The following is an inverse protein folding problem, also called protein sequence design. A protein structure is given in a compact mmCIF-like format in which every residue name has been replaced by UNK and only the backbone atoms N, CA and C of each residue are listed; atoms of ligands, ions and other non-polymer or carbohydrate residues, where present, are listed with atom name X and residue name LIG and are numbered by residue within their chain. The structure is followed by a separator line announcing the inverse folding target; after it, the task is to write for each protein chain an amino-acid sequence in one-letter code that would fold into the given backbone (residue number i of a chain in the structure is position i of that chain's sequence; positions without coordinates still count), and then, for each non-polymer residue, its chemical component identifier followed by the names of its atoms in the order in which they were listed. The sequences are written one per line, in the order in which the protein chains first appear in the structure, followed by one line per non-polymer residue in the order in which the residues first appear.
data_IF_017078359905
#
_entry.id   IF_017078359905
#
_cell.length_a   1.000
_cell.length_b   1.000
_cell.length_c   1.000
_cell.angle_alpha   90.00
_cell.angle_beta   90.00
_cell.angle_gamma   90.00
#
_symmetry.space_group_name_H-M   'P 1'
#
loop_
_entity.id
_entity.type
_entity.pdbx_description
1 polymer ?
#
# COMPACT_ATOMS: atom_id res chain seq x y z
N UNK A 1 -64.46 -83.52 16.70
CA UNK A 1 -63.32 -83.06 17.93
C UNK A 1 -62.07 -82.79 17.64
N UNK A 2 -60.95 -83.13 16.47
CA UNK A 2 -60.16 -82.63 15.90
C UNK A 2 -60.27 -81.14 14.78
N UNK A 3 -61.14 -80.73 14.60
CA UNK A 3 -61.29 -79.50 13.41
C UNK A 3 -61.29 -78.16 14.42
N UNK A 4 -61.87 -78.29 15.66
CA UNK A 4 -62.50 -77.09 16.52
C UNK A 4 -60.72 -76.91 17.49
N UNK A 5 -59.72 -77.71 17.16
CA UNK A 5 -58.43 -77.40 17.90
C UNK A 5 -57.58 -76.83 17.09
N UNK A 6 -57.68 -77.03 15.62
CA UNK A 6 -56.49 -76.09 14.97
C UNK A 6 -57.14 -74.39 14.76
N UNK A 7 -58.38 -74.27 14.83
CA UNK A 7 -59.01 -72.84 14.93
C UNK A 7 -58.37 -71.83 15.57
N UNK A 8 -58.18 -72.58 16.83
CA UNK A 8 -57.69 -71.69 17.79
C UNK A 8 -56.35 -71.59 18.31
N UNK A 9 -55.81 -72.47 17.48
CA UNK A 9 -53.91 -71.84 17.51
C UNK A 9 -53.49 -70.73 16.43
N UNK A 10 -54.75 -70.80 14.81
CA UNK A 10 -54.36 -69.92 14.03
C UNK A 10 -54.87 -68.43 14.61
N UNK A 11 -55.97 -68.35 15.45
CA UNK A 11 -56.17 -67.16 16.36
C UNK A 11 -54.92 -66.16 17.49
N UNK A 12 -54.32 -67.35 18.11
CA UNK A 12 -52.95 -66.68 18.25
C UNK A 12 -52.07 -66.28 18.23
N UNK A 13 -51.60 -66.70 16.72
CA UNK A 13 -50.43 -66.12 16.15
C UNK A 13 -50.71 -65.04 15.57
N UNK A 14 -51.59 -64.35 15.48
CA UNK A 14 -51.80 -62.83 14.96
C UNK A 14 -52.11 -61.44 15.59
N UNK A 15 -51.07 -61.62 16.75
CA UNK A 15 -51.65 -60.94 18.46
C UNK A 15 -49.86 -60.51 18.57
N UNK A 16 -48.65 -60.63 18.07
CA UNK A 16 -47.56 -60.32 18.31
C UNK A 16 -46.55 -60.07 16.85
N UNK A 17 -47.24 -59.44 16.22
CA UNK A 17 -46.33 -58.05 15.29
C UNK A 17 -46.61 -56.81 16.46
N UNK A 18 -45.71 -56.10 17.07
CA UNK A 18 -45.17 -55.49 17.81
C UNK A 18 -44.45 -55.28 17.01
N UNK A 19 -44.62 -54.11 15.66
CA UNK A 19 -43.28 -53.20 15.18
C UNK A 19 -43.30 -52.29 16.05
N UNK A 20 -42.04 -52.65 16.66
CA UNK A 20 -41.11 -51.14 17.30
C UNK A 20 -40.88 -50.34 16.20
N UNK A 21 -41.46 -49.64 15.80
CA UNK A 21 -40.80 -48.35 15.22
C UNK A 21 -39.85 -48.15 15.80
N UNK A 22 -38.12 -48.29 15.48
CA UNK A 22 -37.48 -48.27 15.68
C UNK A 22 -37.41 -46.47 14.81
N UNK A 23 -37.53 -45.48 15.64
CA UNK A 23 -37.35 -44.37 15.02
C UNK A 23 -35.67 -44.12 15.12
N UNK A 24 -34.73 -44.10 13.46
CA UNK A 24 -33.48 -44.16 13.67
C UNK A 24 -33.00 -42.66 14.10
N UNK A 25 -33.10 -42.81 15.65
CA UNK A 25 -32.24 -41.43 16.05
C UNK A 25 -31.59 -40.78 15.36
N UNK A 26 -30.93 -39.80 14.30
CA UNK A 26 -30.44 -39.80 13.72
C UNK A 26 -29.80 -38.32 14.49
N UNK A 27 -28.62 -38.58 14.36
CA UNK A 27 -28.12 -37.40 15.01
C UNK A 27 -26.27 -37.25 14.54
N UNK A 28 -26.32 -36.37 13.64
CA UNK A 28 -24.59 -36.53 13.01
C UNK A 28 -24.71 -34.64 12.91
N UNK A 29 -22.87 -34.91 12.71
CA UNK A 29 -22.77 -33.22 12.12
C UNK A 29 -21.11 -33.60 11.62
N UNK A 30 -20.64 -32.85 10.58
CA UNK A 30 -19.91 -32.72 9.83
C UNK A 30 -19.13 -31.64 9.12
N UNK A 31 -17.85 -31.49 9.27
CA UNK A 31 -16.60 -32.08 10.00
C UNK A 31 -16.94 -32.02 11.81
N UNK A 32 -16.20 -32.76 12.06
CA UNK A 32 -15.70 -32.45 13.72
C UNK A 32 -14.67 -31.64 14.49
N UNK A 33 -13.83 -31.63 12.84
CA UNK A 33 -12.78 -30.38 13.48
C UNK A 33 -12.46 -29.27 12.37
N UNK A 34 -12.93 -27.88 12.98
CA UNK A 34 -12.49 -26.86 11.60
C UNK A 34 -11.01 -26.43 11.76
N UNK A 35 -10.28 -26.20 11.02
CA UNK A 35 -9.49 -25.05 11.15
C UNK A 35 -9.62 -24.01 10.44
N UNK A 36 -9.09 -22.95 10.87
CA UNK A 36 -9.30 -21.53 10.76
C UNK A 36 -7.96 -20.35 10.80
N UNK A 37 -7.88 -19.66 9.95
CA UNK A 37 -6.84 -18.40 10.09
C UNK A 37 -7.18 -17.58 10.68
N UNK A 38 -5.94 -16.94 11.34
CA UNK A 38 -5.97 -15.89 12.22
C UNK A 38 -6.72 -14.71 11.98
N UNK A 39 -7.32 -14.42 10.70
CA UNK A 39 -8.32 -13.41 10.68
C UNK A 39 -9.84 -13.76 10.72
N UNK A 40 -10.28 -14.95 11.51
CA UNK A 40 -11.24 -15.72 11.74
C UNK A 40 -12.12 -15.51 10.51
N UNK A 41 -13.75 -15.68 10.61
CA UNK A 41 -14.64 -15.89 9.84
C UNK A 41 -15.88 -15.96 9.75
N UNK A 42 -16.51 -16.31 8.82
CA UNK A 42 -18.01 -17.22 9.26
C UNK A 42 -17.99 -18.92 8.15
N UNK A 43 -18.31 -19.69 8.80
CA UNK A 43 -18.06 -21.27 8.35
C UNK A 43 -19.27 -21.88 8.38
N UNK A 44 -20.17 -22.49 7.37
CA UNK A 44 -21.35 -22.96 7.83
C UNK A 44 -21.53 -24.28 7.56
N UNK A 45 -21.54 -24.93 8.83
CA UNK A 45 -22.04 -26.48 8.49
C UNK A 45 -23.54 -26.95 9.06
N UNK A 46 -24.31 -28.02 8.61
CA UNK A 46 -25.36 -28.61 8.77
C UNK A 46 -25.23 -29.50 10.09
N UNK A 47 -26.04 -29.37 10.98
CA UNK A 47 -26.62 -30.18 12.18
C UNK A 47 -27.79 -30.83 11.84
N UNK A 48 -27.76 -32.52 11.79
CA UNK A 48 -28.72 -32.90 10.98
C UNK A 48 -29.25 -33.94 12.37
N UNK A 49 -30.54 -33.74 13.29
CA UNK A 49 -31.17 -34.56 14.62
C UNK A 49 -32.82 -34.57 14.72
N UNK A 50 -33.17 -35.62 14.35
CA UNK A 50 -34.46 -36.23 14.39
C UNK A 50 -35.29 -35.56 15.74
N UNK A 51 -34.42 -35.09 16.62
CA UNK A 51 -35.28 -34.28 17.75
C UNK A 51 -34.42 -32.96 17.88
N UNK A 52 -34.73 -32.30 19.06
CA UNK A 52 -34.35 -31.15 19.49
C UNK A 52 -32.53 -30.81 19.84
N UNK A 53 -31.81 -30.32 19.66
CA UNK A 53 -30.67 -29.85 19.92
C UNK A 53 -30.43 -28.66 20.11
N UNK A 54 -29.21 -28.15 20.89
CA UNK A 54 -28.90 -26.98 21.47
C UNK A 54 -27.50 -26.95 21.28
N UNK A 55 -26.17 -25.80 20.55
CA UNK A 55 -24.89 -25.61 20.81
C UNK A 55 -25.14 -24.97 22.06
N UNK A 56 -23.60 -25.37 22.24
CA UNK A 56 -23.02 -24.68 23.66
C UNK A 56 -21.44 -23.86 23.28
N UNK A 57 -20.80 -23.30 24.04
CA UNK A 57 -19.53 -22.96 23.69
C UNK A 57 -18.62 -21.91 25.33
N UNK A 58 -18.09 -22.73 26.24
CA UNK A 58 -17.12 -21.56 26.94
C UNK A 58 -16.53 -20.45 26.09
N UNK A 59 -16.07 -20.66 24.78
CA UNK A 59 -15.25 -19.52 24.08
C UNK A 59 -15.74 -18.40 23.13
N UNK A 60 -15.25 -17.48 24.07
CA UNK A 60 -16.24 -16.37 23.92
C UNK A 60 -16.01 -15.51 22.37
N UNK A 61 -14.79 -16.15 21.68
CA UNK A 61 -14.42 -16.01 20.41
C UNK A 61 -14.87 -16.90 19.35
N UNK A 62 -16.18 -17.60 19.76
CA UNK A 62 -17.09 -18.44 18.67
C UNK A 62 -18.53 -18.37 19.01
N UNK A 63 -19.15 -18.16 18.36
CA UNK A 63 -20.43 -18.15 18.26
C UNK A 63 -21.01 -18.49 16.80
N UNK A 64 -22.22 -19.23 17.63
CA UNK A 64 -23.21 -20.20 16.67
C UNK A 64 -24.35 -19.56 16.37
N UNK A 65 -24.82 -19.52 15.19
CA UNK A 65 -25.88 -19.31 14.72
C UNK A 65 -26.79 -19.80 13.86
N UNK A 66 -28.14 -20.44 13.85
CA UNK A 66 -28.71 -20.70 15.30
C UNK A 66 -28.15 -21.77 16.15
N UNK A 67 -28.20 -21.38 17.28
CA UNK A 67 -27.89 -21.98 18.28
C UNK A 67 -28.82 -23.40 19.16
N UNK A 68 -29.39 -23.35 18.21
CA UNK A 68 -30.55 -24.71 18.22
C UNK A 68 -31.69 -25.14 16.66
N UNK A 69 -31.81 -26.30 16.94
CA UNK A 69 -32.80 -26.39 16.09
C UNK A 69 -33.03 -27.91 15.91
N UNK A 70 -34.07 -28.78 14.70
CA UNK A 70 -34.61 -29.62 14.51
C UNK A 70 -34.46 -30.11 13.09
N UNK A 71 -34.15 -31.36 13.07
CA UNK A 71 -33.91 -31.95 11.22
C UNK A 71 -32.57 -31.47 11.22
N UNK A 72 -32.53 -31.50 10.39
CA UNK A 72 -31.21 -31.00 9.20
C UNK A 72 -31.43 -29.22 8.94
N UNK A 73 -30.42 -28.69 9.72
CA UNK A 73 -30.27 -27.24 10.18
C UNK A 73 -28.78 -26.79 9.93
N UNK A 74 -28.60 -25.72 8.80
CA UNK A 74 -27.65 -24.76 8.71
C UNK A 74 -26.84 -23.75 9.52
N UNK A 75 -25.90 -24.27 10.27
CA UNK A 75 -25.42 -23.45 11.44
C UNK A 75 -24.46 -22.76 10.59
N UNK A 76 -23.78 -21.34 11.37
CA UNK A 76 -23.10 -20.61 10.98
C UNK A 76 -21.88 -20.48 12.48
N UNK A 77 -20.81 -21.14 12.23
CA UNK A 77 -19.62 -20.81 12.90
C UNK A 77 -19.34 -19.40 12.99
N UNK A 78 -19.57 -18.56 13.79
CA UNK A 78 -18.63 -16.96 13.49
C UNK A 78 -17.61 -16.84 14.31
N UNK A 79 -16.07 -16.76 13.89
CA UNK A 79 -14.83 -17.13 14.25
C UNK A 79 -14.52 -15.64 14.99
N UNK A 80 -14.28 -15.25 15.74
CA UNK A 80 -13.28 -13.65 15.77
C UNK A 80 -12.10 -13.72 15.48
N UNK A 81 -11.64 -12.78 14.96
CA UNK A 81 -10.26 -12.71 14.79
C UNK A 81 -8.96 -12.93 16.36
N UNK A 82 -7.92 -13.61 15.94
CA UNK A 82 -6.96 -14.04 16.59
C UNK A 82 -6.88 -12.29 17.15
N UNK A 83 -6.38 -12.88 18.62
CA UNK A 83 -6.08 -11.21 19.29
C UNK A 83 -4.03 -11.27 19.63
N UNK A 84 -3.99 -12.79 19.42
CA UNK A 84 -2.25 -12.91 19.53
C UNK A 84 -1.88 -13.94 18.79
N UNK A 85 -0.46 -14.46 18.37
CA UNK A 85 0.57 -14.76 17.58
C UNK A 85 0.16 -16.66 17.77
N UNK A 86 -0.26 -16.68 19.29
CA UNK A 86 -0.38 -17.93 19.82
C UNK A 86 -1.58 -18.45 19.13
N UNK A 87 -0.84 -19.61 18.66
CA UNK A 87 -2.87 -20.81 18.30
C UNK A 87 -3.53 -20.65 19.47
N UNK A 88 -5.09 -21.10 19.32
CA UNK A 88 -5.87 -21.04 19.74
C UNK A 88 -6.92 -22.36 19.80
N UNK A 89 -7.58 -23.53 20.12
CA UNK A 89 -8.51 -23.86 19.93
C UNK A 89 -9.60 -23.47 21.19
N UNK A 90 -10.76 -24.15 20.32
CA UNK A 90 -12.16 -24.16 21.19
C UNK A 90 -13.29 -25.02 20.95
N UNK A 91 -14.10 -25.58 21.64
CA UNK A 91 -14.72 -26.53 21.16
C UNK A 91 -16.28 -25.93 21.30
N UNK A 92 -17.37 -26.39 20.41
CA UNK A 92 -18.09 -26.08 20.24
C UNK A 92 -19.34 -27.56 20.70
N UNK A 93 -19.94 -27.39 22.04
CA UNK A 93 -20.95 -29.15 22.35
C UNK A 93 -22.51 -28.78 21.35
N UNK A 94 -22.50 -29.89 20.46
CA UNK A 94 -23.83 -29.90 20.18
C UNK A 94 -24.77 -31.31 21.29
N UNK A 95 -26.01 -30.98 21.75
CA UNK A 95 -25.97 -32.04 22.67
C UNK A 95 -27.65 -32.60 22.27
N UNK A 96 -28.01 -33.47 21.83
CA UNK A 96 -29.52 -33.90 21.42
C UNK A 96 -30.06 -34.27 23.22
N UNK A 97 -31.34 -33.51 22.99
CA UNK A 97 -32.33 -32.96 24.11
C UNK A 97 -32.82 -34.03 24.72
N UNK A 98 -33.03 -34.97 23.71
CA UNK A 98 -34.11 -36.31 24.08
C UNK A 98 -33.30 -37.21 24.18
N UNK A 99 -32.05 -37.54 23.58
CA UNK A 99 -31.24 -38.50 23.91
C UNK A 99 -30.00 -38.29 25.29
N UNK A 100 -29.53 -37.03 25.32
CA UNK A 100 -28.46 -36.47 26.12
C UNK A 100 -26.87 -36.58 25.61
N UNK A 101 -27.25 -37.48 24.06
CA UNK A 101 -25.87 -37.23 23.37
C UNK A 101 -25.46 -36.40 22.63
N UNK A 102 -24.06 -36.25 23.17
CA UNK A 102 -23.30 -34.44 22.96
C UNK A 102 -21.90 -35.12 21.94
N UNK A 103 -22.06 -34.41 20.94
CA UNK A 103 -20.97 -34.11 19.87
C UNK A 103 -20.32 -32.74 19.90
N UNK A 104 -18.89 -32.99 20.26
CA UNK A 104 -17.84 -32.09 19.91
C UNK A 104 -17.18 -31.55 18.45
N UNK A 105 -17.47 -30.09 18.16
CA UNK A 105 -16.95 -29.63 16.73
C UNK A 105 -15.72 -28.88 17.47
N UNK A 106 -14.35 -29.37 16.88
CA UNK A 106 -13.41 -28.52 17.73
C UNK A 106 -12.69 -27.52 16.65
N UNK A 107 -12.28 -26.28 17.26
CA UNK A 107 -12.17 -25.23 16.40
C UNK A 107 -10.83 -24.78 16.64
N UNK A 108 -10.06 -24.89 16.08
CA UNK A 108 -8.18 -24.73 16.06
C UNK A 108 -7.99 -23.13 14.76
N UNK A 109 -8.28 -22.36 15.61
CA UNK A 109 -7.94 -21.01 15.06
C UNK A 109 -5.91 -21.03 14.99
N UNK A 110 -4.93 -20.55 13.81
CA UNK A 110 -4.14 -20.40 14.04
C UNK A 110 -3.84 -18.68 14.75
N UNK A 111 -2.43 -18.33 15.36
CA UNK A 111 -2.08 -17.42 15.88
C UNK A 111 -1.85 -16.47 14.03
N UNK A 112 -1.48 -14.77 14.51
CA UNK A 112 -1.65 -13.91 13.89
C UNK A 112 0.07 -13.98 13.43
N UNK A 113 0.46 -13.43 12.27
CA UNK A 113 1.65 -13.24 11.97
C UNK A 113 1.77 -11.44 11.88
N UNK A 114 2.86 -11.15 12.52
CA UNK A 114 2.96 -9.31 11.68
C UNK A 114 3.64 -9.39 10.59
N UNK A 115 3.34 -8.23 9.97
CA UNK A 115 3.07 -8.13 8.46
C UNK A 115 3.45 -6.34 8.01
N UNK A 116 4.19 -6.40 7.32
CA UNK A 116 3.98 -4.93 6.78
C UNK A 116 4.14 -5.24 4.79
N UNK A 117 3.16 -4.82 4.42
CA UNK A 117 2.85 -4.82 3.10
C UNK A 117 2.95 -3.95 2.08
N UNK A 118 3.98 -3.33 1.38
CA UNK A 118 3.79 -2.52 0.37
C UNK A 118 3.16 -2.40 -0.60
N UNK A 119 1.89 -1.81 -1.16
CA UNK A 119 1.01 -2.18 -2.05
C UNK A 119 1.57 -2.11 -3.25
N UNK A 120 2.25 -0.94 -3.60
CA UNK A 120 3.01 -0.68 -4.79
C UNK A 120 4.56 -0.58 -4.86
N UNK A 121 5.34 -1.24 -5.18
CA UNK A 121 6.84 -1.57 -4.23
C UNK A 121 7.60 -0.83 -4.88
N UNK A 122 7.43 -0.69 -5.99
CA UNK A 122 8.05 0.31 -7.41
C UNK A 122 7.64 1.53 -7.82
N UNK A 123 8.00 2.30 -7.69
CA UNK A 123 7.60 3.74 -8.10
C UNK A 123 9.07 4.55 -8.52
N UNK A 124 8.56 4.95 -10.03
CA UNK A 124 9.35 5.71 -11.12
C UNK A 124 8.99 7.29 -10.61
N UNK A 125 9.83 7.97 -10.45
CA UNK A 125 9.39 9.81 -10.50
C UNK A 125 10.36 10.48 -11.64
N UNK A 126 9.60 11.42 -12.13
CA UNK A 126 10.65 12.24 -12.92
C UNK A 126 11.47 12.92 -12.41
N UNK A 127 12.90 13.96 -12.86
CA UNK A 127 13.86 14.14 -12.63
C UNK A 127 13.34 15.91 -12.03
N UNK A 128 12.43 16.02 -12.40
CA UNK A 128 11.56 17.75 -12.03
C UNK A 128 10.20 17.67 -12.01
N UNK A 129 9.82 18.23 -11.12
CA UNK A 129 8.30 18.30 -11.06
C UNK A 129 7.99 19.71 -10.39
N UNK A 130 7.17 21.13 -10.60
CA UNK A 130 6.88 22.29 -9.34
C UNK A 130 7.19 21.66 -8.15
N UNK A 131 7.20 22.56 -7.57
CA UNK A 131 7.65 22.57 -5.89
C UNK A 131 6.53 21.81 -4.58
N UNK A 132 4.94 21.78 -5.91
CA UNK A 132 4.08 21.33 -4.94
C UNK A 132 3.48 20.38 -5.34
N UNK A 133 4.25 20.32 -6.50
CA UNK A 133 3.86 18.48 -7.09
C UNK A 133 5.04 17.42 -6.76
N UNK A 134 6.07 17.72 -6.22
CA UNK A 134 7.04 16.60 -5.67
C UNK A 134 6.61 15.98 -4.82
N UNK A 135 5.67 14.93 -4.37
CA UNK A 135 5.14 14.29 -3.78
C UNK A 135 4.66 12.86 -4.70
N UNK A 136 4.33 11.89 -4.08
CA UNK A 136 3.68 10.60 -4.67
C UNK A 136 3.56 9.96 -3.03
N UNK A 137 2.37 9.21 -2.95
CA UNK A 137 1.72 8.73 -2.06
C UNK A 137 2.03 6.85 -2.20
N UNK A 138 2.30 6.23 -1.08
CA UNK A 138 2.39 4.87 -0.89
C UNK A 138 1.30 4.05 0.37
N UNK A 139 0.74 3.11 -1.03
CA UNK A 139 -0.31 2.90 0.35
C UNK A 139 0.67 1.45 1.07
N UNK A 140 0.18 1.33 2.14
CA UNK A 140 0.72 -0.10 3.31
C UNK A 140 -0.33 -0.42 4.02
N UNK A 141 0.01 -1.96 4.10
CA UNK A 141 -0.85 -2.61 4.80
C UNK A 141 -0.04 -3.58 5.92
N UNK A 142 -0.97 -3.16 7.08
CA UNK A 142 0.58 -3.68 8.33
C UNK A 142 -0.72 -3.97 9.41
N UNK A 143 -0.63 -5.11 10.09
CA UNK A 143 -1.19 -4.84 11.31
C UNK A 143 0.02 -4.99 13.10
N UNK A 144 1.22 -3.89 12.62
CA UNK A 144 1.80 -3.34 13.36
C UNK A 144 2.37 -2.07 12.66
N UNK A 145 2.43 -1.09 14.04
CA UNK A 145 3.02 0.57 13.94
C UNK A 145 4.52 0.06 13.30
N UNK A 146 4.88 0.91 12.48
CA UNK A 146 6.03 1.22 11.66
C UNK A 146 6.92 2.41 11.55
N UNK A 147 8.04 2.49 11.16
CA UNK A 147 8.95 3.80 10.84
C UNK A 147 9.43 3.60 9.34
N UNK A 148 9.18 4.44 8.80
CA UNK A 148 10.02 4.74 7.23
C UNK A 148 11.74 5.00 7.44
N UNK A 149 12.13 4.24 7.15
CA UNK A 149 13.64 4.41 7.09
C UNK A 149 14.60 4.87 5.37
N UNK A 150 14.13 5.67 5.24
CA UNK A 150 14.76 6.26 4.56
C UNK A 150 16.52 6.20 4.22
N UNK A 151 17.31 5.47 3.45
CA UNK A 151 18.81 5.53 3.70
C UNK A 151 19.42 7.09 3.08
N UNK A 152 20.75 7.25 4.12
CA UNK A 152 21.17 8.44 4.06
C UNK A 152 21.96 8.49 3.08
N UNK A 153 21.98 7.42 1.87
CA UNK A 153 22.37 8.38 0.53
C UNK A 153 21.09 8.87 -0.08
N UNK A 154 20.03 8.98 -0.05
CA UNK A 154 18.75 9.54 -0.70
C UNK A 154 18.59 10.47 -0.06
N UNK A 155 19.01 11.86 0.48
CA UNK A 155 19.00 12.63 1.10
C UNK A 155 17.79 13.77 0.12
N UNK A 156 17.81 13.27 -0.97
CA UNK A 156 16.46 13.95 -2.16
C UNK A 156 15.00 13.33 -1.59
N UNK A 157 15.39 12.03 -1.17
CA UNK A 157 13.99 11.78 -0.69
C UNK A 157 13.46 11.83 0.81
N UNK A 158 12.24 12.30 1.49
CA UNK A 158 12.02 11.97 2.64
C UNK A 158 10.29 12.08 2.71
N UNK A 159 10.18 11.00 4.17
CA UNK A 159 8.87 10.43 4.16
C UNK A 159 8.19 11.20 4.96
N UNK A 160 6.89 12.01 5.09
CA UNK A 160 6.16 12.32 5.59
C UNK A 160 5.79 11.78 7.21
N UNK A 161 5.22 12.27 7.89
CA UNK A 161 4.80 11.79 9.04
C UNK A 161 3.28 11.09 9.09
N UNK A 162 3.06 9.80 9.10
CA UNK A 162 1.92 8.73 8.87
C UNK A 162 1.23 8.94 10.08
N UNK A 163 -0.44 8.39 10.32
CA UNK A 163 -0.71 8.25 11.25
C UNK A 163 -1.21 6.60 11.12
N UNK A 164 -1.49 5.69 11.91
CA UNK A 164 -2.27 4.44 11.64
C UNK A 164 -2.80 4.17 13.00
N UNK A 165 -4.27 4.38 12.82
CA UNK A 165 -4.84 3.76 13.57
C UNK A 165 -5.18 2.07 13.59
N UNK A 166 -3.83 1.48 14.62
CA UNK A 166 -4.15 0.12 14.46
C UNK A 166 -5.29 -0.47 15.73
N UNK A 167 -6.42 -1.36 15.39
CA UNK A 167 -6.80 -2.07 15.91
C UNK A 167 -5.99 -3.44 16.25
N UNK A 168 -6.03 -3.85 17.84
CA UNK A 168 -5.68 -5.03 18.46
C UNK A 168 -5.80 -6.38 17.45
N UNK A 169 -5.35 -7.02 16.77
CA UNK A 169 -5.79 -8.84 16.56
C UNK A 169 -4.91 -8.67 15.34
N UNK A 170 -5.33 -9.29 14.03
CA UNK A 170 -5.07 -10.03 13.34
C UNK A 170 -5.28 -9.02 11.80
N UNK A 171 -6.55 -8.47 12.42
CA UNK A 171 -6.56 -7.91 10.77
C UNK A 171 -5.94 -6.56 10.52
N UNK A 172 -5.37 -7.25 9.08
CA UNK A 172 -4.66 -5.52 8.43
C UNK A 172 -4.79 -4.23 8.36
N UNK A 173 -4.34 -2.81 8.98
CA UNK A 173 -5.07 -1.60 8.30
C UNK A 173 -4.34 -1.34 7.25
N UNK A 174 -5.05 -0.67 6.35
CA UNK A 174 -4.53 0.11 4.98
C UNK A 174 -4.07 1.37 5.72
N UNK A 175 -2.74 2.34 5.55
CA UNK A 175 -2.53 3.59 5.54
C UNK A 175 -1.68 4.16 4.25
N UNK A 176 -1.47 5.71 3.74
CA UNK A 176 -0.84 6.30 3.71
C UNK A 176 0.41 6.80 3.61
N UNK A 177 1.27 6.67 3.28
CA UNK A 177 2.65 7.24 3.61
C UNK A 177 2.93 8.42 2.14
N UNK A 178 3.14 9.47 2.65
CA UNK A 178 3.72 10.67 1.39
C UNK A 178 4.73 10.87 1.59
N UNK A 179 5.69 10.47 0.22
CA UNK A 179 6.80 10.51 0.53
C UNK A 179 7.03 12.29 -0.50
N UNK A 180 7.94 13.31 -0.46
CA UNK A 180 8.11 14.39 -0.72
C UNK A 180 9.59 14.07 -1.50
N UNK A 181 10.14 14.57 -2.08
CA UNK A 181 10.78 14.39 -3.17
C UNK A 181 11.72 15.68 -3.93
N UNK A 182 13.25 15.84 -4.08
CA UNK A 182 14.21 17.09 -4.53
C UNK A 182 14.16 16.72 -6.58
N UNK A 183 14.75 18.13 -6.83
CA UNK A 183 14.69 17.82 -8.02
C UNK A 183 16.54 16.86 -8.73
N UNK A 184 16.49 16.14 -9.48
CA UNK A 184 17.33 15.62 -10.21
C UNK A 184 18.07 16.50 -10.82
N UNK A 185 19.34 17.09 -10.64
CA UNK A 185 19.72 17.83 -11.72
C UNK A 185 21.46 17.14 -12.36
N UNK A 186 21.15 15.90 -12.28
CA UNK A 186 22.02 15.06 -12.58
C UNK A 186 21.57 14.50 -13.50
N UNK A 187 22.76 14.26 -14.45
CA UNK A 187 22.80 13.39 -15.96
C UNK A 187 22.56 11.48 -15.77
N UNK A 188 22.03 11.59 -14.16
CA UNK A 188 22.45 9.89 -14.03
C UNK A 188 20.91 10.13 -13.03
N UNK A 189 20.55 8.62 -12.82
CA UNK A 189 19.28 8.35 -12.03
C UNK A 189 19.72 8.01 -10.76
N UNK A 190 18.76 8.25 -9.83
CA UNK A 190 18.53 8.13 -8.43
C UNK A 190 18.51 6.99 -8.04
N UNK A 191 18.44 6.25 -6.93
CA UNK A 191 18.16 4.85 -6.61
C UNK A 191 18.11 4.87 -5.03
N UNK A 192 16.55 4.73 -4.50
CA UNK A 192 16.24 4.51 -3.08
C UNK A 192 15.89 3.09 -2.56
N UNK A 193 16.05 2.79 -1.90
CA UNK A 193 15.75 1.21 -1.44
C UNK A 193 15.17 1.81 0.31
N UNK A 194 13.67 2.12 0.47
CA UNK A 194 12.94 2.60 1.27
C UNK A 194 12.70 1.32 2.42
N UNK A 195 12.50 1.21 3.48
CA UNK A 195 12.78 -0.07 4.71
C UNK A 195 11.48 0.65 5.26
N UNK A 196 10.51 -0.52 5.75
CA UNK A 196 9.26 -0.32 6.86
C UNK A 196 9.48 -1.00 7.90
N UNK A 197 10.33 -0.32 9.42
CA UNK A 197 10.25 -1.42 10.30
C UNK A 197 9.31 -0.72 11.41
N UNK A 198 8.83 -2.24 11.99
CA UNK A 198 8.36 -1.91 13.17
C UNK A 198 8.71 -1.09 14.55
N UNK A 199 7.67 -0.57 15.06
CA UNK A 199 8.25 0.27 16.04
C UNK A 199 8.45 -0.50 17.32
N UNK A 200 7.61 -1.57 17.43
CA UNK A 200 8.11 -2.57 18.24
C UNK A 200 9.07 -4.15 18.08
N UNK A 201 9.86 -4.43 18.51
CA UNK A 201 10.89 -5.75 18.53
C UNK A 201 9.37 -6.63 18.97
N UNK A 202 9.24 -7.01 17.09
CA UNK A 202 8.85 -8.12 16.59
C UNK A 202 9.29 -8.94 15.37
N UNK A 203 9.29 -10.10 15.59
CA UNK A 203 9.39 -10.81 13.61
C UNK A 203 8.46 -10.79 13.34
N UNK A 204 8.68 -10.08 11.99
CA UNK A 204 7.83 -10.12 10.45
C UNK A 204 7.85 -11.27 9.68
N UNK A 205 6.64 -11.73 9.23
CA UNK A 205 6.72 -12.79 8.69
C UNK A 205 6.48 -12.11 6.75
N UNK A 206 6.60 -10.97 7.02
CA UNK A 206 6.90 -10.18 5.90
C UNK A 206 6.60 -8.61 5.21
N UNK A 207 8.19 -8.14 5.33
CA UNK A 207 8.12 -7.02 5.09
C UNK A 207 8.98 -6.82 3.68
N UNK A 208 7.53 -5.94 2.81
CA UNK A 208 8.12 -5.50 1.92
C UNK A 208 9.10 -4.11 1.77
N UNK A 209 9.65 -3.80 0.70
CA UNK A 209 10.71 -2.40 0.66
C UNK A 209 9.91 -1.71 -0.70
N UNK A 210 10.07 -0.44 -0.33
CA UNK A 210 9.80 0.08 -1.82
C UNK A 210 11.18 0.98 -2.45
N UNK A 211 11.21 0.69 -3.38
CA UNK A 211 12.44 0.65 -4.55
C UNK A 211 11.77 2.28 -5.39
N UNK A 212 12.61 3.50 -5.38
CA UNK A 212 11.66 4.65 -5.71
C UNK A 212 13.34 5.11 -6.54
N UNK A 213 12.49 4.83 -8.12
CA UNK A 213 13.72 5.33 -9.06
C UNK A 213 13.36 7.00 -9.60
N UNK A 214 14.61 7.89 -9.47
CA UNK A 214 14.64 9.36 -10.32
C UNK A 214 15.23 9.21 -11.16
N UNK A 215 14.27 9.60 -12.40
CA UNK A 215 15.18 10.17 -13.69
C UNK A 215 16.18 10.95 -13.41
N UNK A 216 17.26 10.52 -15.05
CA UNK A 216 18.26 11.53 -14.66
C UNK A 216 17.89 13.01 -15.43
N UNK A 217 17.86 14.08 -14.84
CA UNK A 217 18.44 15.05 -15.59
C UNK A 217 18.50 14.82 -17.45
N UNK A 218 18.10 15.60 -18.44
CA UNK A 218 18.90 16.22 -19.66
C UNK A 218 20.73 16.31 -19.43
N UNK A 219 21.43 16.02 -19.73
CA UNK A 219 22.73 16.05 -19.78
C UNK A 219 23.29 17.56 -20.59
N UNK A 220 24.28 18.28 -19.96
CA UNK A 220 24.60 20.10 -20.37
C UNK A 220 25.76 19.31 -20.65
N UNK A 221 25.81 19.45 -22.18
CA UNK A 221 26.86 19.87 -22.95
C UNK A 221 27.94 21.24 -22.78
N UNK A 222 28.98 21.44 -22.17
CA UNK A 222 29.58 22.69 -21.91
C UNK A 222 29.73 23.37 -22.99
N UNK A 223 29.95 24.67 -23.33
CA UNK A 223 30.33 24.96 -24.26
C UNK A 223 29.88 25.18 -25.71
N UNK A 224 28.68 24.45 -25.43
CA UNK A 224 27.56 24.90 -26.64
C UNK A 224 26.41 24.56 -26.61
N UNK A 225 25.83 25.98 -27.64
CA UNK A 225 24.47 26.30 -27.90
C UNK A 225 23.15 25.36 -27.21
N UNK A 226 23.53 23.86 -27.54
CA UNK A 226 22.58 23.31 -27.14
C UNK A 226 22.45 22.41 -25.44
N UNK A 227 23.77 22.88 -25.12
CA UNK A 227 24.31 22.92 -23.25
C UNK A 227 23.57 24.32 -22.63
N UNK A 228 23.23 25.18 -23.65
CA UNK A 228 23.04 26.54 -23.01
C UNK A 228 21.87 26.77 -22.99
N UNK A 229 20.94 26.04 -23.94
CA UNK A 229 19.18 25.97 -23.90
C UNK A 229 18.92 24.94 -22.95
N UNK A 230 19.51 24.12 -22.69
CA UNK A 230 19.34 22.76 -21.36
C UNK A 230 19.61 23.48 -19.84
N UNK A 231 20.67 24.49 -20.03
CA UNK A 231 20.75 24.67 -18.83
C UNK A 231 19.79 25.84 -18.35
N UNK A 232 19.29 27.08 -19.47
CA UNK A 232 18.20 27.69 -19.32
C UNK A 232 17.03 27.23 -18.97
N UNK A 233 16.71 26.01 -19.55
CA UNK A 233 15.01 25.36 -19.68
C UNK A 233 15.35 24.61 -17.85
N UNK A 234 16.48 24.39 -17.10
CA UNK A 234 16.63 23.71 -15.78
C UNK A 234 16.52 24.58 -14.67
N UNK A 235 17.36 25.75 -15.26
CA UNK A 235 17.53 26.99 -14.71
C UNK A 235 15.93 27.44 -14.10
N UNK A 236 15.13 28.09 -15.11
CA UNK A 236 13.79 28.27 -15.50
C UNK A 236 12.85 27.32 -14.49
N UNK A 237 12.70 25.73 -14.49
CA UNK A 237 12.04 24.93 -14.01
C UNK A 237 12.71 25.08 -12.71
N UNK A 238 13.89 24.96 -12.03
CA UNK A 238 13.82 25.05 -10.43
C UNK A 238 13.68 26.51 -10.04
N UNK A 239 13.95 27.55 -10.80
CA UNK A 239 12.74 28.81 -10.07
C UNK A 239 11.59 28.87 -10.33
N UNK A 240 11.22 28.14 -10.70
CA UNK A 240 9.57 28.24 -11.33
C UNK A 240 9.60 29.58 -12.21
N UNK A 241 10.18 29.57 -13.39
CA UNK A 241 9.95 31.65 -13.95
C UNK A 241 8.96 31.38 -14.32
N UNK A 242 7.83 32.79 -14.73
CA UNK A 242 7.28 32.82 -15.92
C UNK A 242 7.73 32.95 -17.43
N UNK A 243 8.45 32.54 -17.69
CA UNK A 243 8.97 32.67 -18.94
C UNK A 243 8.58 30.96 -19.80
N UNK A 244 8.49 31.54 -21.15
CA UNK A 244 7.70 30.39 -21.99
C UNK A 244 8.53 29.98 -22.56
N UNK A 245 9.55 29.11 -22.08
CA UNK A 245 10.39 28.66 -23.01
C UNK A 245 10.32 27.33 -22.92
N UNK A 246 9.97 27.22 -24.54
CA UNK A 246 10.08 25.36 -24.97
C UNK A 246 11.34 25.04 -25.56
N UNK A 247 11.18 23.55 -25.00
CA UNK A 247 12.36 23.07 -25.68
C UNK A 247 12.36 22.32 -27.19
N UNK A 248 11.31 22.41 -28.15
CA UNK A 248 10.89 22.11 -29.17
C UNK A 248 11.22 23.82 -30.16
N UNK A 249 11.04 24.44 -29.47
CA UNK A 249 11.88 25.61 -30.25
C UNK A 249 13.30 26.40 -30.22
N UNK A 250 13.65 26.96 -31.16
CA UNK A 250 15.27 27.44 -30.91
C UNK A 250 15.19 28.36 -30.11
N UNK A 251 16.04 28.69 -29.37
CA UNK A 251 16.40 29.81 -28.12
C UNK A 251 16.06 31.29 -28.72
N UNK A 252 16.49 31.75 -30.32
CA UNK A 252 16.24 32.44 -31.24
C UNK A 252 14.74 33.20 -30.78
N UNK A 253 13.81 32.04 -30.19
CA UNK A 253 12.46 32.52 -30.46
C UNK A 253 11.85 32.46 -28.92
N UNK A 254 13.17 33.07 -27.92
CA UNK A 254 12.80 32.65 -26.39
C UNK A 254 12.44 34.16 -25.60
N UNK A 255 11.60 34.07 -25.20
CA UNK A 255 11.66 36.11 -24.67
C UNK A 255 12.55 36.23 -23.92
N UNK A 256 12.88 37.26 -23.48
CA UNK A 256 13.50 37.77 -22.50
C UNK A 256 15.45 36.91 -22.96
N UNK A 257 15.82 36.36 -23.59
CA UNK A 257 17.05 36.01 -24.54
C UNK A 257 17.88 36.61 -25.16
N UNK A 258 18.91 36.83 -25.64
CA UNK A 258 19.74 37.66 -26.11
C UNK A 258 21.39 36.52 -26.24
N UNK A 259 20.99 36.03 -27.92
CA UNK A 259 22.35 35.47 -28.24
C UNK A 259 23.44 35.87 -28.84
N UNK A 260 24.49 35.98 -28.79
CA UNK A 260 25.86 36.37 -29.74
C UNK A 260 25.12 36.17 -31.35
N UNK A 261 25.92 37.25 -31.41
CA UNK A 261 25.47 37.37 -33.30
C UNK A 261 26.97 37.98 -33.74
N UNK A 262 27.27 37.17 -34.76
CA UNK A 262 28.98 37.68 -35.06
C UNK A 262 29.11 39.35 -35.71
N UNK A 263 28.30 40.32 -35.57
CA UNK A 263 28.39 41.75 -35.61
C UNK A 263 28.65 42.34 -34.44
N UNK A 264 28.12 41.63 -33.12
CA UNK A 264 28.42 42.11 -31.82
C UNK A 264 29.91 42.05 -31.40
N UNK A 265 29.94 43.45 -30.62
CA UNK A 265 31.59 43.42 -30.14
C UNK A 265 31.38 42.79 -28.83
N UNK A 266 33.06 41.98 -29.47
CA UNK A 266 33.57 41.16 -28.05
C UNK A 266 32.71 39.32 -28.75
N UNK A 267 32.53 39.61 -30.01
CA UNK A 267 31.54 38.14 -30.34
C UNK A 267 33.02 37.20 -30.93
N UNK A 268 33.34 36.20 -30.35
CA UNK A 268 33.91 35.41 -31.40
C UNK A 268 34.00 33.83 -31.62
N UNK A 269 34.09 33.00 -32.62
CA UNK A 269 33.97 31.91 -33.20
C UNK A 269 32.96 31.11 -32.28
N UNK A 270 33.60 30.90 -31.28
CA UNK A 270 32.99 29.87 -30.33
C UNK A 270 31.65 30.45 -29.56
N UNK A 271 31.23 31.57 -29.61
CA UNK A 271 30.37 32.64 -29.10
C UNK A 271 29.37 32.65 -29.78
N UNK A 272 29.73 32.25 -31.19
CA UNK A 272 28.45 32.68 -31.96
C UNK A 272 27.13 31.95 -32.07
N UNK A 273 26.06 32.17 -31.60
CA UNK A 273 24.70 31.31 -31.56
C UNK A 273 24.84 31.05 -30.02
N UNK A 274 25.65 30.99 -28.96
CA UNK A 274 25.59 31.10 -27.37
C UNK A 274 24.64 31.95 -26.51
N UNK A 275 24.52 31.71 -25.33
CA UNK A 275 23.71 33.06 -24.96
C UNK A 275 24.48 33.78 -24.29
N UNK A 276 24.24 35.73 -24.39
CA UNK A 276 24.47 36.87 -24.17
C UNK A 276 24.66 36.81 -22.93
N UNK A 277 22.49 37.25 -22.97
CA UNK A 277 22.02 37.64 -21.82
C UNK A 277 20.72 36.92 -21.63
N UNK A 278 20.25 36.32 -20.61
CA UNK A 278 18.81 36.04 -20.19
C UNK A 278 18.46 36.86 -18.64
N UNK A 279 17.25 36.73 -19.24
CA UNK A 279 16.67 37.53 -17.89
C UNK A 279 14.96 36.65 -17.50
N UNK A 280 15.24 36.33 -16.10
CA UNK A 280 14.02 34.87 -15.57
C UNK A 280 13.27 35.83 -14.35
N UNK A 281 12.54 35.87 -14.62
CA UNK A 281 11.12 36.22 -13.92
C UNK A 281 10.33 35.41 -13.25
N UNK A 282 10.23 35.43 -12.02
CA UNK A 282 9.26 34.79 -10.69
C UNK A 282 9.08 35.55 -9.72
N UNK A 283 7.83 34.90 -9.36
CA UNK A 283 7.16 35.49 -7.99
C UNK A 283 7.89 34.94 -6.35
N UNK A 284 8.67 34.17 -6.62
CA UNK A 284 9.09 33.80 -5.04
C UNK A 284 10.40 32.72 -5.57
N UNK A 285 11.19 33.33 -5.08
CA UNK A 285 12.36 32.58 -4.85
C UNK A 285 12.57 31.99 -3.18
N UNK A 286 11.80 30.26 -4.02
CA UNK A 286 12.06 29.82 -2.99
C UNK A 286 13.49 28.27 -3.12
N UNK A 287 13.94 28.69 -4.09
CA UNK A 287 15.32 27.45 -4.20
C UNK A 287 16.69 28.52 -4.15
N UNK A 288 17.69 27.92 -3.78
CA UNK A 288 18.97 28.62 -4.39
C UNK A 288 19.17 28.73 -5.65
N UNK A 289 19.91 29.62 -5.66
CA UNK A 289 20.67 29.70 -7.42
C UNK A 289 20.60 28.52 -8.04
N UNK A 290 20.24 28.02 -8.80
CA UNK A 290 20.98 26.45 -9.56
C UNK A 290 22.11 26.46 -10.23
N UNK A 291 22.90 25.85 -9.82
CA UNK A 291 24.24 25.53 -10.21
C UNK A 291 24.58 25.76 -11.41
N UNK A 292 23.78 24.86 -12.56
CA UNK A 292 23.39 25.66 -13.62
C UNK A 292 23.42 26.58 -14.20
N UNK A 293 23.51 27.55 -13.85
CA UNK A 293 24.00 28.99 -13.88
C UNK A 293 25.62 28.43 -15.16
N UNK A 294 26.52 27.97 -14.13
CA UNK A 294 27.98 28.28 -14.40
C UNK A 294 28.48 27.17 -15.57
N UNK A 295 27.01 26.61 -16.46
CA UNK A 295 26.94 26.49 -17.54
C UNK A 295 26.92 26.87 -18.98
N UNK A 296 26.27 29.00 -18.05
CA UNK A 296 26.02 29.60 -19.33
C UNK A 296 27.38 30.49 -19.68
N UNK A 297 28.40 30.02 -19.85
CA UNK A 297 29.81 30.48 -19.69
C UNK A 297 30.36 31.66 -20.60
N UNK A 298 29.36 31.59 -21.72
CA UNK A 298 29.48 32.81 -22.97
C UNK A 298 28.25 34.02 -22.07
N UNK A 299 27.90 33.95 -21.58
CA UNK A 299 26.77 34.75 -21.04
C UNK A 299 27.78 36.34 -19.99
N UNK A 300 27.54 37.76 -20.40
CA UNK A 300 27.68 38.48 -20.25
C UNK A 300 26.74 39.21 -18.82
N UNK A 301 25.27 38.70 -19.38
CA UNK A 301 24.54 39.46 -18.11
C UNK A 301 23.83 38.27 -18.14
N UNK A 302 23.39 37.96 -16.67
CA UNK A 302 22.10 37.16 -16.03
C UNK A 302 21.08 37.97 -15.16
N UNK A 303 20.12 38.03 -15.47
CA UNK A 303 19.24 39.09 -14.39
C UNK A 303 17.85 38.02 -13.66
N UNK A 304 18.17 38.37 -12.12
CA UNK A 304 17.28 37.32 -12.26
C UNK A 304 15.87 38.67 -11.24
N UNK A 305 14.47 38.55 -11.64
CA UNK A 305 13.82 39.37 -11.46
C UNK A 305 12.28 38.63 -10.36
N UNK A 306 12.95 39.34 -9.26
CA UNK A 306 11.39 38.25 -7.67
C UNK A 306 10.57 39.65 -7.53
N UNK A 307 8.93 39.47 -7.14
CA UNK A 307 8.26 40.08 -6.58
C UNK A 307 8.26 40.45 -5.75
N UNK A 308 9.47 40.33 -4.53
CA UNK A 308 9.17 40.57 -3.10
C UNK A 308 10.77 40.74 -2.63
N UNK A 309 10.75 42.69 -2.35
CA UNK A 309 11.66 43.15 -1.96
C UNK A 309 13.24 42.94 -2.68
N UNK A 310 13.01 42.96 -3.96
CA UNK A 310 14.26 44.11 -4.49
C UNK A 310 15.70 43.43 -4.43
N UNK A 311 15.83 42.18 -4.83
CA UNK A 311 17.59 42.08 -4.94
C UNK A 311 17.62 41.36 -5.95
N UNK A 312 18.37 42.40 -6.76
CA UNK A 312 18.83 42.27 -8.16
C UNK A 312 20.55 41.72 -7.98
N UNK A 313 20.50 40.43 -7.73
CA UNK A 313 21.66 39.69 -8.48
C UNK A 313 21.97 39.93 -9.94
N UNK A 314 23.10 41.09 -9.90
CA UNK A 314 23.39 41.05 -11.44
C UNK A 314 24.58 39.99 -11.24
N UNK A 315 24.95 38.75 -11.55
CA UNK A 315 26.05 38.42 -11.68
C UNK A 315 27.00 39.05 -13.00
N UNK A 316 27.55 39.46 -12.43
CA UNK A 316 28.78 40.03 -13.69
C UNK A 316 29.82 39.45 -13.64
N UNK A 317 29.67 38.09 -15.06
CA UNK A 317 30.41 37.02 -14.73
C UNK A 317 32.15 37.52 -15.66
N UNK A 318 32.50 38.57 -15.16
CA UNK A 318 33.58 39.39 -15.68
C UNK A 318 34.88 38.76 -16.34
N UNK A 319 35.39 38.98 -17.43
CA UNK A 319 37.16 38.58 -17.72
C UNK A 319 37.63 38.59 -16.61
N UNK A 320 38.24 36.71 -16.71
CA UNK A 320 39.48 36.82 -15.71
C UNK A 320 40.24 35.83 -16.51
#
# INVERSE_FOLDING_TARGET
MKQILYTIIAAFALLCACETDTTDNTFSTEPIALDVEAVGGVITRSITSTERWIASTDNAWITVSPANGRGTTECQFIIDSALTTAPRRGVVRIQNLATWEEKEIVISQKGFDYAIEVLSPEVEIANYKRVDERYFDVAVRTNVDFTVDVPDNAGWLSAERHTLDLNRGARPRQTTVRFKWDINTTARERLAQVKFLPKMSVELSHADQLSVVQQAAEPIVPDTRAGDSVALLSISRTLQTMVSWDASQSMNMWDNVVLWDESMEGCTPEKVGRVRKAEFYFFNIKEPLPFEVRYLTAAEELYFFGNTNTFLLSLDLGDD
#
